data_IF_818078636792
#
_entry.id   IF_818078636792
#
_cell.length_a   1.000
_cell.length_b   1.000
_cell.length_c   1.000
_cell.angle_alpha   90.00
_cell.angle_beta   90.00
_cell.angle_gamma   90.00
#
_symmetry.space_group_name_H-M   'P 1'
#
loop_
_entity.id
_entity.type
_entity.pdbx_description
1 polymer ?
#
# COMPACT_ATOMS: atom_id res chain seq x y z
N UNK A 1 -7.76 20.45 19.07
CA UNK A 1 -6.46 19.38 18.66
C UNK A 1 -6.41 19.98 17.30
N UNK A 2 -5.22 20.23 16.81
CA UNK A 2 -4.98 20.61 15.40
C UNK A 2 -5.12 18.99 14.44
N UNK A 3 -5.64 18.87 13.64
CA UNK A 3 -5.34 17.49 12.68
C UNK A 3 -3.83 17.55 12.05
N UNK A 4 -3.09 16.60 12.55
CA UNK A 4 -1.78 15.87 11.57
C UNK A 4 -2.38 15.98 10.07
N UNK A 5 -2.25 16.50 9.56
CA UNK A 5 -2.76 16.49 7.80
C UNK A 5 -1.57 16.13 6.92
N UNK A 6 -1.12 14.81 6.58
CA UNK A 6 -0.19 14.66 5.40
C UNK A 6 -0.64 14.77 4.46
N UNK A 7 -0.25 15.77 3.37
CA UNK A 7 -0.37 15.69 2.35
C UNK A 7 -0.18 15.11 1.42
N UNK A 8 -0.68 14.39 0.03
CA UNK A 8 -0.30 13.52 -0.71
C UNK A 8 -0.90 13.79 -2.05
N UNK A 9 0.28 13.35 -3.13
CA UNK A 9 -0.53 13.60 -4.53
C UNK A 9 -1.85 12.17 -4.88
N UNK A 10 -2.75 12.53 -6.00
CA UNK A 10 -3.47 11.74 -5.52
C UNK A 10 -3.29 10.25 -6.41
N UNK A 11 -1.26 10.19 -7.20
CA UNK A 11 -0.59 8.90 -7.37
C UNK A 11 -0.09 7.58 -6.06
N UNK A 12 -0.21 9.20 -4.81
CA UNK A 12 0.16 8.30 -3.65
C UNK A 12 -1.02 7.68 -3.12
N UNK A 13 -2.39 8.56 -3.13
CA UNK A 13 -3.37 7.74 -2.24
C UNK A 13 -4.20 6.83 -2.91
N UNK A 14 -3.46 6.30 -4.76
CA UNK A 14 -4.20 5.49 -5.52
C UNK A 14 -3.44 4.28 -5.06
N UNK A 15 -1.74 4.29 -4.86
CA UNK A 15 -0.74 3.36 -3.94
C UNK A 15 -1.25 2.88 -3.00
N UNK A 16 -1.61 3.96 -1.56
CA UNK A 16 -2.01 3.66 -0.51
C UNK A 16 -3.09 2.82 -0.51
N UNK A 17 -4.32 2.91 -1.31
CA UNK A 17 -5.66 2.44 -1.60
C UNK A 17 -5.17 0.97 -1.48
N UNK A 18 -4.50 0.45 -2.81
CA UNK A 18 -4.09 -0.98 -3.44
C UNK A 18 -3.23 -1.58 -2.25
N UNK A 19 -1.96 -1.04 -1.74
CA UNK A 19 -1.50 -1.45 -0.56
C UNK A 19 -2.31 -1.87 0.88
N UNK A 20 -3.40 -0.81 1.45
CA UNK A 20 -4.46 -1.34 1.89
C UNK A 20 -5.27 -2.47 2.16
N UNK A 21 -5.80 -2.54 0.70
CA UNK A 21 -6.59 -3.60 0.35
C UNK A 21 -5.96 -4.85 0.38
N UNK A 22 -4.80 -5.32 -0.07
CA UNK A 22 -3.53 -6.17 -0.18
C UNK A 22 -3.49 -6.31 1.57
N UNK A 23 -3.38 -5.70 2.68
CA UNK A 23 -3.67 -5.64 3.79
C UNK A 23 -4.49 -6.16 4.39
N UNK A 24 -6.14 -5.67 3.77
CA UNK A 24 -7.22 -5.98 4.79
C UNK A 24 -7.49 -7.54 3.74
N UNK A 25 -6.77 -7.86 2.66
CA UNK A 25 -7.17 -9.29 2.07
C UNK A 25 -8.08 -9.23 1.12
N UNK A 26 -8.42 -8.00 1.16
CA UNK A 26 -9.78 -7.92 -0.21
C UNK A 26 -8.67 -7.92 -1.45
N UNK A 27 -7.40 -7.47 -1.88
CA UNK A 27 -6.78 -7.96 -2.95
C UNK A 27 -5.43 -8.80 -2.60
N UNK A 28 -5.52 -9.08 -3.38
CA UNK A 28 -4.03 -10.55 -3.80
C UNK A 28 -3.10 -9.79 -3.68
N UNK A 29 -2.03 -10.16 -3.81
CA UNK A 29 -0.28 -9.68 -4.04
C UNK A 29 -0.59 -9.84 -5.07
N UNK A 30 -0.38 -10.77 -6.17
CA UNK A 30 0.01 -10.93 -7.39
C UNK A 30 -0.91 -9.69 -8.33
N UNK A 31 -2.10 -9.84 -8.04
CA UNK A 31 -3.36 -8.41 -8.46
C UNK A 31 -2.97 -7.31 -7.95
N UNK A 32 -2.18 -6.81 -6.89
CA UNK A 32 -1.96 -5.71 -6.46
C UNK A 32 -0.71 -5.30 -7.40
N UNK A 33 0.60 -6.34 -7.54
CA UNK A 33 1.92 -6.15 -8.37
C UNK A 33 1.34 -5.89 -9.85
N UNK A 34 0.58 -6.34 -10.49
CA UNK A 34 -0.15 -6.13 -11.76
C UNK A 34 -0.34 -4.68 -11.89
N UNK A 35 -1.29 -4.48 -10.95
CA UNK A 35 -2.16 -2.92 -10.75
C UNK A 35 -0.78 -1.83 -11.20
N UNK A 36 -0.05 -2.22 -10.53
CA UNK A 36 1.14 -1.41 -9.60
C UNK A 36 2.00 -0.85 -10.89
N UNK A 37 2.38 -1.86 -11.80
CA UNK A 37 3.38 -2.21 -12.70
C UNK A 37 4.59 -2.30 -12.05
N UNK A 38 4.74 -3.30 -10.96
CA UNK A 38 5.89 -3.67 -10.04
C UNK A 38 5.65 -5.09 -10.06
N UNK A 39 7.12 -5.49 -9.34
CA UNK A 39 7.18 -7.17 -9.35
C UNK A 39 6.24 -7.48 -8.04
N UNK A 40 5.40 -8.79 -7.86
CA UNK A 40 5.17 -9.25 -6.70
C UNK A 40 6.50 -9.09 -5.83
N UNK A 41 7.34 -9.33 -5.77
CA UNK A 41 8.76 -9.23 -4.49
C UNK A 41 8.33 -8.05 -3.96
N UNK A 42 8.42 -6.76 -4.82
CA UNK A 42 7.98 -5.83 -4.20
C UNK A 42 6.83 -5.18 -3.31
N UNK A 43 5.96 -5.88 -3.91
CA UNK A 43 4.64 -5.85 -2.84
C UNK A 43 4.67 -6.87 -2.19
N UNK A 44 4.96 -8.09 -1.97
CA UNK A 44 5.71 -8.28 -0.47
C UNK A 44 6.22 -7.72 0.44
N UNK A 45 7.42 -7.35 -0.08
CA UNK A 45 8.64 -6.57 0.60
C UNK A 45 7.68 -5.13 1.32
N UNK A 46 6.83 -4.76 0.65
CA UNK A 46 6.04 -3.31 0.74
C UNK A 46 5.08 -3.85 1.90
N UNK A 47 4.63 -4.61 1.61
CA UNK A 47 3.37 -5.58 2.69
C UNK A 47 4.21 -5.79 3.55
N UNK A 48 5.02 -6.57 3.87
CA UNK A 48 5.66 -6.94 5.24
C UNK A 48 6.68 -5.57 5.83
N UNK A 49 7.09 -4.47 5.25
CA UNK A 49 7.68 -3.35 5.91
C UNK A 49 6.49 -2.76 6.95
N UNK A 50 5.20 -2.48 6.05
CA UNK A 50 3.90 -1.84 6.77
C UNK A 50 3.64 -2.76 7.74
N UNK A 51 3.41 -3.57 8.13
CA UNK A 51 3.33 -4.88 9.25
C UNK A 51 4.39 -4.53 10.34
N UNK A 52 5.55 -4.77 9.89
CA UNK A 52 6.62 -4.70 10.98
C UNK A 52 6.55 -3.07 11.24
N UNK A 53 6.37 -2.56 10.66
CA UNK A 53 6.87 -1.05 10.95
C UNK A 53 5.62 0.23 11.38
N UNK A 54 4.80 -0.13 10.98
CA UNK A 54 3.32 0.41 10.86
C UNK A 54 2.41 0.48 12.30
N UNK A 55 3.20 0.60 13.57
CA UNK A 55 2.81 0.86 14.62
C UNK A 55 2.33 2.45 15.09
#
# INVERSE_FOLDING_TARGET
MAKDIIAMSLREIDRFRIVQGVIQRDLTQIKAAEILGITDRHIRRLVRRVREEGA
#
